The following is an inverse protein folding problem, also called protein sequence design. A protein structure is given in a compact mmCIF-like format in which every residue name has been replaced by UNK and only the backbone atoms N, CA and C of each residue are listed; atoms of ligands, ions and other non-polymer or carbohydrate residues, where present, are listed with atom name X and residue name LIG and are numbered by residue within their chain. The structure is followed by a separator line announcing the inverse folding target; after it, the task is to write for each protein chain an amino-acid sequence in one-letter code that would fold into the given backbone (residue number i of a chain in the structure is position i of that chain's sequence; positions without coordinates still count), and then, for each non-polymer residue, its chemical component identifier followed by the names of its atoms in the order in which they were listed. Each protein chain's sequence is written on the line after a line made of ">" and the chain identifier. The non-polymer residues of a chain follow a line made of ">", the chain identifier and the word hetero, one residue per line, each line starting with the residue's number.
data_IF_427479029251
#
_entry.id   IF_427479029251
#
_cell.length_a   1.000
_cell.length_b   1.000
_cell.length_c   1.000
_cell.angle_alpha   90.00
_cell.angle_beta   90.00
_cell.angle_gamma   90.00
#
_symmetry.space_group_name_H-M   'P 1'
#
loop_
_entity.id
_entity.type
_entity.pdbx_description
1 polymer ?
#
# COMPACT_ATOMS: atom_id res chain seq x y z
N UNK A 1 -48.24 -9.46 -53.54
CA UNK A 1 -49.42 -10.76 -53.06
C UNK A 1 -49.73 -10.99 -51.80
N UNK A 2 -51.14 -10.26 -51.14
CA UNK A 2 -52.21 -11.09 -50.85
C UNK A 2 -52.27 -12.29 -49.67
N UNK A 3 -52.81 -11.19 -48.83
CA UNK A 3 -54.57 -11.65 -48.58
C UNK A 3 -54.55 -12.84 -47.57
N UNK A 4 -54.56 -12.61 -46.28
CA UNK A 4 -56.02 -12.49 -46.05
C UNK A 4 -55.87 -12.81 -44.45
N UNK A 5 -56.59 -11.70 -43.59
CA UNK A 5 -58.34 -11.89 -43.11
C UNK A 5 -58.51 -13.31 -42.41
N UNK A 6 -59.08 -12.28 -41.12
CA UNK A 6 -60.06 -13.00 -40.60
C UNK A 6 -60.16 -12.50 -38.99
N UNK A 7 -61.28 -11.44 -38.36
CA UNK A 7 -61.74 -11.51 -37.47
C UNK A 7 -63.46 -12.62 -37.13
N UNK A 8 -63.77 -12.94 -36.01
CA UNK A 8 -64.00 -11.94 -34.98
C UNK A 8 -64.15 -13.22 -33.73
N UNK A 9 -64.33 -13.05 -32.72
CA UNK A 9 -65.31 -13.08 -31.56
C UNK A 9 -65.35 -12.28 -30.31
N UNK A 10 -66.46 -11.17 -30.93
CA UNK A 10 -67.00 -10.61 -29.10
C UNK A 10 -67.12 -11.73 -27.80
N UNK A 11 -66.95 -11.17 -26.48
CA UNK A 11 -67.16 -11.74 -25.62
C UNK A 11 -67.23 -10.15 -24.56
N UNK A 12 -68.08 -9.74 -24.26
CA UNK A 12 -68.31 -8.41 -23.62
C UNK A 12 -68.35 -8.79 -21.94
N UNK A 13 -67.46 -8.27 -21.38
CA UNK A 13 -66.88 -8.21 -20.08
C UNK A 13 -67.44 -6.60 -19.29
N UNK A 14 -69.11 -6.78 -18.78
CA UNK A 14 -69.16 -5.57 -17.98
C UNK A 14 -68.34 -4.72 -17.30
N UNK A 15 -68.30 -3.34 -17.80
CA UNK A 15 -67.50 -2.11 -16.65
C UNK A 15 -68.62 -2.22 -15.49
N UNK A 16 -67.96 -2.80 -14.21
CA UNK A 16 -68.45 -2.61 -13.17
C UNK A 16 -67.71 -1.15 -12.99
N UNK A 17 -68.85 -0.33 -12.82
CA UNK A 17 -68.32 1.63 -12.49
C UNK A 17 -68.49 1.17 -10.94
N UNK A 18 -66.92 0.88 -10.47
CA UNK A 18 -66.71 1.25 -9.00
C UNK A 18 -66.20 3.04 -9.20
N UNK A 19 -67.39 3.40 -7.99
CA UNK A 19 -67.69 4.97 -7.85
C UNK A 19 -66.21 5.24 -7.31
N UNK A 20 -65.85 6.44 -8.04
CA UNK A 20 -64.80 7.55 -8.01
C UNK A 20 -65.23 8.01 -6.47
N UNK A 21 -65.55 7.69 -5.51
CA UNK A 21 -66.00 8.70 -4.13
C UNK A 21 -65.32 7.99 -3.16
N UNK A 22 -64.01 8.01 -2.51
CA UNK A 22 -63.26 8.19 -1.22
C UNK A 22 -61.49 8.14 -1.48
N UNK A 23 -61.21 9.02 -1.93
CA UNK A 23 -59.56 9.42 -1.81
C UNK A 23 -60.21 10.56 -0.61
N UNK A 24 -60.20 10.30 0.30
CA UNK A 24 -60.55 11.39 1.36
C UNK A 24 -58.59 12.59 1.68
N UNK A 25 -58.97 13.48 1.42
CA UNK A 25 -57.70 14.08 1.78
C UNK A 25 -57.49 13.65 3.40
N UNK A 26 -56.49 13.59 3.66
CA UNK A 26 -55.63 12.99 5.11
C UNK A 26 -55.84 14.55 5.41
N UNK A 27 -56.83 14.48 6.18
CA UNK A 27 -57.44 15.67 6.95
C UNK A 27 -56.16 15.78 8.03
N UNK A 28 -54.77 16.47 7.98
CA UNK A 28 -53.80 17.19 8.66
C UNK A 28 -54.49 17.92 10.01
N UNK A 29 -55.14 17.20 10.88
CA UNK A 29 -55.90 17.68 12.22
C UNK A 29 -55.11 18.97 12.40
N UNK A 30 -56.01 20.15 12.07
CA UNK A 30 -55.30 21.13 12.75
C UNK A 30 -55.52 21.61 14.30
N UNK A 31 -55.88 20.32 14.93
CA UNK A 31 -56.10 20.43 16.09
C UNK A 31 -54.90 20.06 16.55
N UNK A 32 -53.89 19.09 15.89
CA UNK A 32 -52.60 18.59 16.23
C UNK A 32 -51.69 19.31 16.30
N UNK A 33 -51.71 20.46 15.09
CA UNK A 33 -50.71 21.74 15.05
C UNK A 33 -51.45 22.69 16.31
N UNK A 34 -52.23 22.90 16.44
CA UNK A 34 -52.47 24.05 17.63
C UNK A 34 -52.41 23.41 18.87
N UNK A 35 -52.13 21.89 19.02
CA UNK A 35 -52.05 21.08 20.41
C UNK A 35 -50.31 21.73 20.44
N UNK A 36 -49.49 21.41 19.24
CA UNK A 36 -48.13 22.05 19.01
C UNK A 36 -47.68 23.51 19.79
N UNK A 37 -48.53 24.10 19.09
CA UNK A 37 -48.05 25.84 19.27
C UNK A 37 -48.48 25.87 20.50
N UNK A 38 -49.47 25.41 20.80
CA UNK A 38 -50.11 25.39 22.72
C UNK A 38 -48.55 25.43 23.57
N UNK A 39 -48.59 24.25 23.48
CA UNK A 39 -46.93 23.50 23.72
C UNK A 39 -45.76 24.28 23.87
N UNK A 40 -45.79 24.64 23.14
CA UNK A 40 -44.64 25.86 22.87
C UNK A 40 -44.62 27.14 23.20
N UNK A 41 -46.07 27.32 23.18
CA UNK A 41 -46.24 28.71 23.73
C UNK A 41 -46.09 28.60 25.53
N UNK A 42 -46.69 27.61 25.97
CA UNK A 42 -46.65 27.72 27.46
C UNK A 42 -45.52 27.38 27.85
N UNK A 43 -44.35 26.99 27.26
CA UNK A 43 -42.74 26.80 27.32
C UNK A 43 -42.10 28.03 26.85
N UNK A 44 -42.59 28.92 26.24
CA UNK A 44 -41.30 30.00 25.49
C UNK A 44 -40.31 30.47 25.93
N UNK A 45 -40.42 30.57 27.33
CA UNK A 45 -39.24 30.95 27.94
C UNK A 45 -38.11 30.17 28.22
N UNK A 46 -38.04 29.23 28.46
CA UNK A 46 -37.45 27.54 28.28
C UNK A 46 -37.03 27.56 27.02
N UNK A 47 -37.89 27.45 26.12
CA UNK A 47 -37.26 27.12 24.72
C UNK A 47 -36.44 28.18 24.20
N UNK A 48 -36.86 29.29 23.91
CA UNK A 48 -36.21 30.69 23.88
C UNK A 48 -34.60 30.77 24.98
N UNK A 49 -34.95 30.92 25.70
CA UNK A 49 -33.64 31.39 26.65
C UNK A 49 -32.63 29.52 27.71
N UNK A 50 -32.83 28.42 26.93
CA UNK A 50 -32.52 27.42 27.37
C UNK A 50 -31.43 27.23 26.51
N UNK A 51 -31.86 26.95 25.04
CA UNK A 51 -30.45 27.00 24.20
C UNK A 51 -29.57 27.39 23.81
N UNK A 52 -29.73 29.05 24.09
CA UNK A 52 -28.40 30.13 24.56
C UNK A 52 -27.89 29.95 25.67
N UNK A 53 -28.44 29.78 26.96
CA UNK A 53 -27.82 29.50 27.83
C UNK A 53 -26.61 27.93 27.50
N UNK A 54 -27.37 27.01 27.94
CA UNK A 54 -26.16 25.49 26.73
C UNK A 54 -25.19 26.22 26.19
N UNK A 55 -25.23 26.96 24.94
CA UNK A 55 -24.85 27.38 23.92
C UNK A 55 -23.62 28.51 24.72
N UNK A 56 -23.73 28.91 25.71
CA UNK A 56 -22.89 29.82 26.76
C UNK A 56 -21.85 29.01 27.90
N UNK A 57 -22.71 28.03 28.00
CA UNK A 57 -22.06 26.75 28.94
C UNK A 57 -20.88 26.38 27.73
N UNK A 58 -21.14 25.66 27.03
CA UNK A 58 -20.42 25.36 25.96
C UNK A 58 -19.57 25.91 26.04
N UNK A 59 -19.64 26.96 25.34
CA UNK A 59 -18.58 28.19 25.02
C UNK A 59 -17.93 28.56 25.86
N UNK A 60 -18.12 28.27 27.18
CA UNK A 60 -17.36 28.59 28.38
C UNK A 60 -16.62 27.56 28.57
N UNK A 61 -16.92 25.60 28.70
CA UNK A 61 -15.79 25.02 28.70
C UNK A 61 -15.05 24.90 27.51
N UNK A 62 -15.31 25.20 26.15
CA UNK A 62 -13.80 25.29 25.17
C UNK A 62 -13.29 26.21 25.76
N UNK A 63 -13.70 27.85 26.66
CA UNK A 63 -12.24 28.35 26.47
C UNK A 63 -11.42 27.76 27.75
N UNK A 64 -11.62 26.64 28.55
CA UNK A 64 -11.06 25.72 29.47
C UNK A 64 -9.50 24.90 28.70
N UNK A 65 -10.30 24.62 27.37
CA UNK A 65 -9.36 23.86 26.28
C UNK A 65 -8.11 24.18 26.05
N UNK A 66 -7.52 23.71 26.45
CA UNK A 66 -5.95 24.62 25.40
C UNK A 66 -6.18 24.42 24.39
N UNK A 67 -5.93 25.57 23.45
CA UNK A 67 -5.61 25.65 21.56
C UNK A 67 -5.03 24.60 20.94
N UNK A 68 -5.61 23.66 19.86
CA UNK A 68 -4.11 23.25 18.97
C UNK A 68 -4.56 23.33 18.10
N UNK A 69 -2.43 23.37 17.56
CA UNK A 69 -2.57 24.01 16.07
C UNK A 69 -2.21 22.47 15.27
N UNK A 70 -2.74 22.37 13.86
CA UNK A 70 -2.40 21.18 13.13
C UNK A 70 -1.59 21.40 12.22
N UNK A 71 -0.47 21.54 12.01
CA UNK A 71 0.63 21.46 10.72
C UNK A 71 0.73 20.30 9.93
N UNK A 72 0.75 20.44 8.48
CA UNK A 72 1.04 19.22 7.60
C UNK A 72 1.70 19.63 6.91
N UNK A 73 2.95 18.34 6.22
CA UNK A 73 3.74 18.17 5.19
C UNK A 73 3.22 17.24 4.45
N UNK A 74 3.57 17.03 3.42
CA UNK A 74 3.29 16.50 1.92
C UNK A 74 4.39 15.69 1.22
N UNK A 75 4.63 14.79 1.25
CA UNK A 75 5.53 13.74 0.43
C UNK A 75 5.21 13.04 -0.64
N UNK A 76 5.87 12.55 -1.77
CA UNK A 76 5.80 11.72 -2.93
C UNK A 76 6.79 10.10 -2.53
N UNK A 77 5.79 9.50 -2.06
CA UNK A 77 6.80 8.02 -1.77
C UNK A 77 7.60 7.81 -3.21
N UNK A 78 8.84 7.04 -3.39
CA UNK A 78 9.86 6.81 -4.44
C UNK A 78 8.48 5.36 -5.02
N UNK A 79 8.62 5.69 -6.61
CA UNK A 79 7.78 4.91 -6.94
C UNK A 79 8.43 3.55 -7.30
N UNK A 80 8.43 2.58 -6.97
CA UNK A 80 9.00 1.02 -7.10
C UNK A 80 8.62 1.18 -8.14
N UNK A 81 9.12 0.25 -9.32
CA UNK A 81 8.76 0.05 -10.52
C UNK A 81 7.27 -1.36 -10.13
N UNK A 82 6.19 -1.18 -10.65
CA UNK A 82 5.33 -1.60 -10.62
C UNK A 82 5.61 -2.92 -11.04
N UNK A 83 5.62 -3.98 -10.87
CA UNK A 83 6.10 -5.94 -11.11
C UNK A 83 4.65 -5.49 -12.89
N UNK A 84 4.98 -5.97 -13.82
CA UNK A 84 4.20 -5.84 -14.90
C UNK A 84 3.25 -6.72 -14.39
N UNK A 85 3.04 -7.79 -12.76
CA UNK A 85 1.86 -8.35 -12.83
C UNK A 85 0.62 -7.44 -11.92
N UNK A 86 1.53 -6.66 -11.34
CA UNK A 86 0.66 -5.59 -10.66
C UNK A 86 -0.41 -4.25 -11.43
N UNK A 87 1.06 -3.96 -12.91
CA UNK A 87 -0.37 -3.31 -13.63
C UNK A 87 -1.11 -4.37 -14.48
N UNK A 88 -1.36 -5.09 -14.50
CA UNK A 88 -2.13 -6.34 -14.90
C UNK A 88 -3.20 -6.31 -14.31
N UNK A 89 -3.11 -6.72 -12.78
CA UNK A 89 -4.52 -6.44 -11.97
C UNK A 89 -4.78 -5.31 -12.30
N UNK A 90 -4.19 -3.73 -11.99
CA UNK A 90 -4.69 -2.82 -12.16
C UNK A 90 -5.69 -2.09 -13.29
N UNK A 91 -5.15 -2.97 -14.52
CA UNK A 91 -5.90 -2.77 -16.02
C UNK A 91 -7.33 -3.50 -15.64
N UNK A 92 -7.55 -4.54 -15.00
CA UNK A 92 -8.79 -5.11 -15.00
C UNK A 92 -9.73 -4.50 -14.02
N UNK A 93 -9.55 -3.22 -13.48
CA UNK A 93 -10.32 -1.79 -13.05
C UNK A 93 -11.20 -2.85 -12.14
N UNK A 94 -12.27 -2.51 -11.68
CA UNK A 94 -13.68 -2.41 -10.92
C UNK A 94 -13.91 -4.30 -10.79
N UNK A 95 -13.71 -4.80 -11.65
CA UNK A 95 -14.07 -6.59 -11.93
C UNK A 95 -12.83 -7.13 -10.94
N UNK A 96 -11.64 -6.39 -10.29
CA UNK A 96 -10.82 -7.02 -9.74
C UNK A 96 -11.16 -7.13 -8.39
N UNK A 97 -12.63 -5.69 -7.61
CA UNK A 97 -13.14 -5.51 -6.48
C UNK A 97 -14.01 -6.78 -6.38
N UNK A 98 -14.66 -7.38 -7.39
CA UNK A 98 -15.59 -8.25 -7.31
C UNK A 98 -15.19 -9.98 -6.91
N UNK A 99 -13.98 -10.08 -8.16
CA UNK A 99 -13.59 -11.66 -7.74
C UNK A 99 -12.81 -11.86 -6.52
N UNK A 100 -12.53 -11.16 -5.67
CA UNK A 100 -12.16 -11.68 -4.64
C UNK A 100 -11.86 -11.06 -3.63
N UNK A 101 -12.57 -10.71 -2.27
CA UNK A 101 -12.38 -10.72 -0.91
C UNK A 101 -11.56 -9.14 -0.48
N UNK A 102 -12.17 -8.97 0.04
CA UNK A 102 -11.40 -7.39 1.55
C UNK A 102 -10.25 -8.16 1.85
N UNK A 103 -9.10 -8.51 1.07
CA UNK A 103 -7.26 -8.51 1.33
C UNK A 103 -7.26 -7.35 0.67
N UNK A 104 -7.17 -5.86 1.08
CA UNK A 104 -6.75 -4.51 0.55
C UNK A 104 -5.50 -4.76 -0.24
N UNK A 105 -5.17 -4.97 -1.62
CA UNK A 105 -3.73 -4.90 -1.87
C UNK A 105 -3.12 -3.33 -1.19
N UNK A 106 -2.08 -3.88 -0.38
CA UNK A 106 -1.39 -2.85 0.18
C UNK A 106 -0.80 -1.67 -0.55
N UNK A 107 -0.97 -0.89 -0.54
CA UNK A 107 -0.19 -0.23 -1.64
C UNK A 107 1.33 0.10 -1.16
N UNK A 108 2.30 0.35 -1.90
CA UNK A 108 3.35 0.62 -1.55
C UNK A 108 3.61 2.09 -1.02
N UNK A 109 2.46 2.73 -0.69
CA UNK A 109 2.44 4.19 0.07
C UNK A 109 2.02 3.40 1.22
N UNK A 110 1.27 2.32 1.74
CA UNK A 110 0.77 1.97 3.15
C UNK A 110 2.18 1.02 4.03
N UNK A 111 3.15 0.96 3.51
CA UNK A 111 4.17 0.13 3.82
C UNK A 111 4.72 2.02 4.63
N UNK A 112 5.23 2.73 3.64
CA UNK A 112 5.97 4.17 4.68
C UNK A 112 4.99 4.68 5.76
N UNK A 113 3.71 4.56 5.39
CA UNK A 113 2.89 4.96 6.74
C UNK A 113 2.92 4.12 7.98
N UNK A 114 2.82 2.27 7.84
CA UNK A 114 3.48 1.37 8.50
C UNK A 114 4.52 2.03 9.26
N UNK A 115 5.75 2.42 8.43
CA UNK A 115 7.29 2.59 8.85
C UNK A 115 6.95 3.79 9.80
N UNK A 116 6.38 5.11 9.25
CA UNK A 116 6.42 5.85 9.74
C UNK A 116 5.70 6.16 11.59
N UNK A 117 4.44 5.10 11.42
CA UNK A 117 4.34 4.14 12.83
C UNK A 117 4.54 3.49 13.56
N UNK A 118 5.66 3.29 13.26
CA UNK A 118 6.54 2.23 14.06
C UNK A 118 7.37 2.70 15.53
N UNK A 119 7.59 1.80 15.66
CA UNK A 119 7.98 2.18 17.48
C UNK A 119 9.06 3.12 17.61
N UNK A 120 10.33 2.60 16.89
CA UNK A 120 11.57 2.99 16.42
C UNK A 120 11.19 4.81 15.85
N UNK A 121 10.46 4.93 15.05
CA UNK A 121 10.38 6.40 14.69
C UNK A 121 9.46 7.06 15.79
N UNK A 122 8.64 6.64 16.71
CA UNK A 122 7.83 7.13 17.32
C UNK A 122 8.94 7.90 18.46
N UNK A 123 9.94 6.73 18.89
CA UNK A 123 10.56 7.00 20.07
C UNK A 123 11.78 7.96 20.02
N UNK A 124 11.94 8.07 18.57
CA UNK A 124 13.08 9.31 17.91
C UNK A 124 12.36 10.50 18.49
N UNK A 125 10.93 10.51 17.63
CA UNK A 125 9.99 11.77 18.01
C UNK A 125 10.26 12.12 19.48
N UNK A 126 9.71 10.99 20.31
CA UNK A 126 9.46 11.81 21.35
C UNK A 126 10.99 11.91 22.10
N UNK A 127 11.78 11.18 22.25
CA UNK A 127 13.65 12.21 22.58
C UNK A 127 13.70 13.51 21.77
N UNK A 128 13.67 13.61 20.70
CA UNK A 128 14.22 14.65 19.84
C UNK A 128 13.07 16.07 20.57
N UNK A 129 11.72 15.62 20.68
CA UNK A 129 11.27 16.70 21.06
C UNK A 129 10.94 17.04 23.14
N UNK A 130 10.83 16.17 23.68
CA UNK A 130 11.10 15.72 25.10
C UNK A 130 9.90 15.43 25.39
N UNK A 131 9.03 14.94 24.43
CA UNK A 131 7.66 15.11 24.49
C UNK A 131 7.19 14.01 25.66
N UNK A 132 7.66 13.32 26.77
CA UNK A 132 7.11 12.92 27.86
C UNK A 132 6.95 13.87 28.88
N UNK A 133 7.90 14.71 28.64
CA UNK A 133 7.42 15.98 29.40
C UNK A 133 6.26 16.95 28.73
N UNK A 134 6.46 16.95 27.75
CA UNK A 134 5.58 18.12 27.06
C UNK A 134 4.03 17.16 27.12
N UNK A 135 3.82 16.10 27.49
CA UNK A 135 2.70 15.12 27.64
C UNK A 135 2.52 15.11 28.74
N UNK A 136 3.58 15.50 29.93
CA UNK A 136 3.02 15.07 31.35
C UNK A 136 3.09 13.19 31.33
N UNK A 137 3.51 12.54 30.93
CA UNK A 137 3.67 10.79 30.84
C UNK A 137 5.29 10.53 31.28
N UNK A 138 4.83 9.44 32.79
CA UNK A 138 5.75 8.90 32.90
C UNK A 138 6.74 7.89 32.14
N UNK A 139 5.65 6.84 31.32
CA UNK A 139 6.09 6.62 30.77
C UNK A 139 5.89 6.22 28.85
N UNK A 140 7.17 5.62 28.19
CA UNK A 140 7.14 6.00 26.90
C UNK A 140 5.63 5.15 26.31
N UNK A 141 5.22 4.25 26.78
CA UNK A 141 3.99 3.83 26.01
C UNK A 141 2.98 4.36 25.87
N UNK A 142 2.31 5.45 27.57
CA UNK A 142 1.56 6.21 26.99
C UNK A 142 1.93 7.50 26.52
N UNK A 143 3.05 7.64 26.37
CA UNK A 143 3.64 8.76 25.35
C UNK A 143 3.21 8.85 24.20
N UNK A 144 3.77 7.40 23.39
CA UNK A 144 3.64 6.95 22.13
C UNK A 144 2.11 7.07 21.61
N UNK A 145 1.13 6.45 22.67
CA UNK A 145 -0.14 6.12 22.48
C UNK A 145 -0.85 7.90 21.97
N UNK A 146 -0.55 9.17 22.80
CA UNK A 146 -0.60 10.28 23.12
C UNK A 146 -0.35 10.64 21.76
N UNK A 147 0.99 10.92 21.22
CA UNK A 147 1.49 11.11 19.79
C UNK A 147 0.95 10.11 18.91
N UNK A 148 0.67 8.97 18.95
CA UNK A 148 -0.03 8.57 17.53
C UNK A 148 -1.61 8.73 17.56
N UNK A 149 -2.39 9.53 18.77
CA UNK A 149 -3.07 10.39 18.58
C UNK A 149 -3.47 11.48 17.81
N UNK A 150 -2.29 11.97 18.38
CA UNK A 150 -1.92 13.53 17.96
C UNK A 150 -1.46 13.40 16.39
N UNK A 151 -0.93 12.87 15.71
CA UNK A 151 -0.45 12.61 14.80
C UNK A 151 -0.96 11.56 13.31
N UNK A 152 -1.79 12.18 12.29
CA UNK A 152 -2.65 11.26 11.39
C UNK A 152 -1.53 11.25 9.51
N UNK A 153 -1.54 10.01 9.57
CA UNK A 153 -0.77 9.70 8.35
C UNK A 153 -1.84 9.20 7.09
N UNK A 154 -1.94 10.20 6.20
CA UNK A 154 -3.09 9.89 5.04
C UNK A 154 -2.41 9.85 3.50
N UNK A 155 -2.77 8.73 3.03
CA UNK A 155 -2.00 8.04 1.63
C UNK A 155 -3.64 9.02 0.55
N UNK A 156 -3.69 9.82 0.07
CA UNK A 156 -3.89 10.17 -1.00
C UNK A 156 -4.30 9.00 -2.32
N UNK A 157 -5.67 9.04 -2.47
CA UNK A 157 -6.07 7.75 -3.03
C UNK A 157 -6.08 8.05 -4.76
N UNK A 158 -5.97 9.50 -5.14
CA UNK A 158 -5.74 9.80 -6.55
C UNK A 158 -4.52 10.07 -6.89
N UNK A 159 -3.56 10.67 -6.03
CA UNK A 159 -2.34 11.29 -6.33
C UNK A 159 -1.03 10.28 -6.08
N UNK A 160 -1.23 9.56 -5.08
CA UNK A 160 -0.57 8.37 -4.29
C UNK A 160 0.26 9.49 -2.78
N UNK A 161 -0.10 10.37 -2.97
CA UNK A 161 0.73 11.53 -2.15
C UNK A 161 0.69 11.09 -0.78
N UNK A 162 1.82 11.32 0.44
CA UNK A 162 1.32 10.76 1.88
C UNK A 162 1.66 12.57 2.36
N UNK A 163 0.28 12.45 3.45
CA UNK A 163 0.24 13.50 4.10
C UNK A 163 0.31 13.39 5.46
N UNK A 164 1.08 13.72 6.34
CA UNK A 164 1.68 13.69 7.55
C UNK A 164 1.44 14.99 8.22
N UNK A 165 0.02 15.05 9.24
CA UNK A 165 -0.25 16.08 10.10
C UNK A 165 -0.41 15.67 11.46
N UNK A 166 0.08 16.39 12.19
CA UNK A 166 0.18 16.43 13.83
C UNK A 166 -0.21 17.65 14.02
N UNK A 167 -0.52 17.47 15.47
CA UNK A 167 -1.74 18.25 16.58
C UNK A 167 -0.66 18.40 17.21
N UNK A 168 -0.70 19.99 17.54
CA UNK A 168 0.23 20.22 19.36
C UNK A 168 -0.08 21.48 19.73
N UNK A 169 -0.08 21.76 20.90
CA UNK A 169 -0.31 23.07 21.30
C UNK A 169 0.63 24.17 21.07
N UNK A 170 1.81 24.10 20.61
CA UNK A 170 2.23 24.79 20.33
C UNK A 170 2.97 24.94 18.28
N UNK A 171 2.25 25.98 18.08
CA UNK A 171 2.28 26.03 16.40
C UNK A 171 4.09 25.37 15.68
N UNK A 172 4.91 26.34 15.93
CA UNK A 172 6.38 25.69 15.86
C UNK A 172 6.37 24.22 16.36
N UNK A 173 6.12 23.90 17.65
CA UNK A 173 6.50 22.43 17.53
C UNK A 173 5.56 21.01 16.60
N UNK A 174 4.68 21.51 16.31
CA UNK A 174 3.51 21.12 15.14
C UNK A 174 4.37 20.98 14.11
N UNK A 175 4.87 22.04 13.67
CA UNK A 175 5.52 22.06 12.64
C UNK A 175 6.40 21.05 12.11
N UNK A 176 7.50 21.96 13.27
CA UNK A 176 8.98 20.82 13.47
C UNK A 176 8.55 19.34 13.53
N UNK A 177 7.72 18.60 14.65
CA UNK A 177 7.43 17.58 14.40
C UNK A 177 6.98 16.62 12.78
N UNK A 178 5.55 17.49 12.33
CA UNK A 178 5.41 16.99 10.98
C UNK A 178 6.54 16.89 10.08
N UNK A 179 7.78 17.96 9.98
CA UNK A 179 8.85 17.72 9.10
C UNK A 179 9.77 16.79 9.78
N UNK A 180 9.74 16.62 10.97
CA UNK A 180 11.18 15.47 11.41
C UNK A 180 10.59 14.18 11.03
N UNK A 181 9.35 13.74 11.11
CA UNK A 181 8.59 12.58 10.74
C UNK A 181 8.85 12.26 9.55
N UNK A 182 8.81 13.06 8.44
CA UNK A 182 9.73 12.85 6.58
C UNK A 182 11.00 12.54 6.97
N UNK A 183 12.34 13.32 7.86
CA UNK A 183 12.82 13.21 8.15
C UNK A 183 13.36 11.95 8.46
N UNK A 184 12.91 11.38 9.92
CA UNK A 184 12.99 10.30 10.17
C UNK A 184 12.79 8.20 9.50
N UNK A 185 11.64 9.14 7.93
CA UNK A 185 11.37 8.13 7.52
C UNK A 185 12.21 8.06 5.98
N UNK A 186 13.10 9.65 5.54
CA UNK A 186 13.90 8.89 4.81
C UNK A 186 15.19 8.81 5.43
N UNK A 187 15.70 9.00 6.82
CA UNK A 187 16.77 8.08 7.52
C UNK A 187 17.10 7.14 7.53
N UNK A 188 15.35 6.37 7.30
CA UNK A 188 15.24 5.17 8.21
C UNK A 188 14.95 4.24 6.57
N UNK A 189 14.36 4.96 5.61
CA UNK A 189 14.33 4.15 4.33
C UNK A 189 16.13 3.92 3.78
N UNK A 190 16.29 5.28 4.13
CA UNK A 190 18.04 5.23 3.35
C UNK A 190 18.90 4.34 4.22
N UNK A 191 19.18 3.89 5.13
CA UNK A 191 19.43 2.82 5.79
C UNK A 191 19.19 1.48 6.19
N UNK A 192 18.39 1.17 5.20
CA UNK A 192 17.51 -0.31 4.90
C UNK A 192 17.92 -0.16 3.76
N UNK A 193 17.64 0.52 3.05
CA UNK A 193 17.85 0.32 1.15
C UNK A 193 19.57 0.47 1.54
N UNK A 194 20.59 0.91 2.04
CA UNK A 194 22.21 0.83 1.81
C UNK A 194 22.71 -0.53 2.45
N UNK A 195 21.60 -1.01 3.18
CA UNK A 195 21.79 -2.32 4.31
C UNK A 195 21.13 -3.66 3.21
N UNK A 196 20.32 -3.55 2.35
CA UNK A 196 20.30 -4.30 1.12
C UNK A 196 21.12 -4.19 -0.12
N UNK A 197 21.79 -3.16 -0.42
CA UNK A 197 22.45 -2.94 -1.23
C UNK A 197 24.06 -3.67 -0.87
N UNK A 198 24.03 -2.99 0.29
CA UNK A 198 25.63 -3.92 0.81
C UNK A 198 25.75 -5.63 0.92
N UNK A 199 24.32 -6.15 1.17
CA UNK A 199 24.23 -7.39 1.40
C UNK A 199 24.22 -7.83 0.03
N UNK A 200 23.40 -7.75 -1.28
CA UNK A 200 23.14 -7.48 -2.04
C UNK A 200 24.97 -7.88 -3.32
N UNK A 201 25.41 -6.99 -2.88
CA UNK A 201 27.29 -6.49 -3.83
C UNK A 201 27.94 -7.61 -3.04
N UNK A 202 28.34 -8.02 -0.97
CA UNK A 202 28.70 -8.94 -0.84
C UNK A 202 28.08 -10.76 -1.28
N UNK A 203 26.98 -10.79 -1.68
CA UNK A 203 26.14 -11.72 -2.04
C UNK A 203 27.18 -11.92 -3.47
N UNK A 204 27.17 -11.15 -4.37
CA UNK A 204 27.96 -11.48 -5.76
C UNK A 204 29.44 -11.13 -5.11
N UNK A 205 30.07 -11.03 -5.14
CA UNK A 205 31.24 -10.72 -4.54
C UNK A 205 31.60 -12.16 -3.95
N UNK A 206 30.95 -13.07 -3.51
CA UNK A 206 31.02 -14.48 -2.67
C UNK A 206 31.30 -15.32 -3.95
N UNK A 207 29.81 -14.99 -4.85
CA UNK A 207 29.49 -15.71 -5.92
C UNK A 207 30.62 -15.75 -6.67
N UNK A 208 31.41 -14.65 -7.29
CA UNK A 208 32.37 -14.76 -8.22
C UNK A 208 33.59 -14.69 -7.32
N UNK A 209 34.02 -14.26 -6.32
CA UNK A 209 35.02 -15.80 -6.17
C UNK A 209 35.13 -16.96 -6.07
N UNK A 210 34.14 -17.44 -6.03
CA UNK A 210 33.84 -18.85 -6.02
C UNK A 210 33.70 -19.68 -7.50
N UNK A 211 33.06 -18.89 -8.12
CA UNK A 211 33.26 -19.04 -9.58
C UNK A 211 34.81 -18.81 -10.08
N UNK A 212 35.67 -17.60 -9.79
CA UNK A 212 36.81 -17.50 -10.05
C UNK A 212 37.60 -19.03 -9.66
N UNK A 213 37.58 -19.57 -8.63
CA UNK A 213 38.24 -20.72 -8.40
C UNK A 213 37.77 -22.46 -8.66
N UNK A 214 36.52 -21.77 -9.63
CA UNK A 214 35.74 -23.08 -9.98
C UNK A 214 36.14 -23.25 -11.92
N UNK A 215 36.45 -21.68 -12.02
CA UNK A 215 36.95 -21.25 -13.50
C UNK A 215 38.65 -21.65 -14.03
N UNK A 216 39.13 -21.45 -12.61
CA UNK A 216 40.52 -21.80 -12.29
C UNK A 216 40.79 -23.11 -12.50
N UNK A 217 40.16 -23.99 -11.96
CA UNK A 217 40.38 -25.53 -11.70
C UNK A 217 39.75 -25.85 -13.08
N UNK A 218 39.12 -24.95 -13.72
CA UNK A 218 37.80 -26.33 -15.02
C UNK A 218 39.11 -25.71 -16.18
N UNK A 219 39.72 -24.49 -16.21
CA UNK A 219 40.95 -24.03 -16.74
C UNK A 219 42.19 -25.38 -16.99
N UNK A 220 42.83 -25.60 -15.84
CA UNK A 220 43.56 -26.56 -15.62
C UNK A 220 43.12 -27.94 -16.04
N UNK A 221 42.22 -27.94 -15.65
CA UNK A 221 41.67 -29.36 -16.27
C UNK A 221 41.31 -30.04 -18.07
N UNK A 222 41.36 -28.44 -18.07
CA UNK A 222 40.91 -28.50 -19.59
C UNK A 222 42.49 -28.75 -20.09
N UNK A 223 43.33 -28.13 -19.75
CA UNK A 223 45.27 -28.11 -20.29
C UNK A 223 45.29 -29.14 -20.06
N UNK A 224 45.14 -29.93 -18.77
CA UNK A 224 45.69 -31.39 -18.49
C UNK A 224 45.54 -32.36 -19.38
N UNK A 225 44.14 -32.12 -20.00
CA UNK A 225 43.49 -33.12 -21.27
C UNK A 225 44.17 -32.74 -22.42
N UNK A 226 44.90 -32.41 -22.40
CA UNK A 226 45.78 -32.18 -24.12
C UNK A 226 44.89 -31.21 -25.25
N UNK A 227 44.05 -30.77 -24.54
CA UNK A 227 43.03 -29.65 -25.16
C UNK A 227 43.94 -28.68 -26.33
N UNK A 228 43.95 -28.63 -27.71
CA UNK A 228 44.53 -27.84 -28.27
C UNK A 228 43.09 -27.49 -29.11
N UNK A 229 43.03 -25.76 -29.43
CA UNK A 229 42.18 -25.21 -29.68
C UNK A 229 42.31 -25.18 -31.42
N UNK A 230 43.00 -26.08 -31.92
CA UNK A 230 42.61 -26.16 -33.46
C UNK A 230 42.15 -27.30 -34.04
N UNK A 231 41.99 -28.48 -33.22
CA UNK A 231 41.75 -29.76 -33.17
C UNK A 231 40.05 -29.42 -32.62
N UNK A 232 39.06 -28.68 -32.25
CA UNK A 232 38.04 -28.60 -32.03
C UNK A 232 37.25 -27.95 -33.34
N UNK A 233 36.71 -28.93 -33.76
CA UNK A 233 35.33 -28.66 -35.46
C UNK A 233 34.58 -27.22 -34.74
N UNK A 234 34.63 -26.25 -35.75
CA UNK A 234 33.95 -25.29 -35.66
C UNK A 234 31.83 -25.78 -34.81
N UNK A 235 31.52 -27.04 -35.06
CA UNK A 235 30.43 -27.26 -34.97
C UNK A 235 30.19 -27.72 -33.35
N UNK A 236 31.23 -28.67 -32.82
CA UNK A 236 31.37 -28.92 -31.64
C UNK A 236 31.53 -27.57 -30.48
N UNK A 237 32.15 -26.89 -30.92
CA UNK A 237 32.32 -25.51 -30.17
C UNK A 237 30.88 -24.98 -30.30
N UNK A 238 30.82 -24.46 -31.21
CA UNK A 238 29.31 -23.92 -30.79
C UNK A 238 28.58 -24.32 -30.20
N UNK A 239 28.21 -25.63 -29.92
CA UNK A 239 27.29 -26.31 -29.21
C UNK A 239 27.53 -26.44 -27.72
N UNK A 240 29.24 -26.60 -27.39
CA UNK A 240 29.37 -26.49 -25.86
C UNK A 240 29.00 -24.94 -25.43
N UNK A 241 29.51 -24.12 -26.21
CA UNK A 241 29.16 -22.68 -26.26
C UNK A 241 27.81 -22.50 -25.95
N UNK A 242 27.16 -22.44 -26.64
CA UNK A 242 25.53 -22.64 -26.42
C UNK A 242 25.00 -23.39 -25.29
N UNK A 243 25.45 -24.43 -25.12
CA UNK A 243 25.04 -25.44 -23.95
C UNK A 243 25.25 -24.42 -22.63
N UNK A 244 26.86 -24.01 -22.29
CA UNK A 244 27.46 -23.41 -21.51
C UNK A 244 26.92 -22.00 -21.00
N UNK A 245 26.32 -21.36 -21.87
CA UNK A 245 25.51 -20.36 -22.12
C UNK A 245 24.10 -20.13 -21.49
N UNK A 246 22.87 -21.35 -21.75
CA UNK A 246 22.12 -21.65 -21.08
C UNK A 246 21.79 -22.19 -20.29
N UNK A 247 23.23 -23.06 -19.83
CA UNK A 247 23.14 -23.65 -18.35
C UNK A 247 23.45 -22.51 -17.44
N UNK A 248 24.31 -21.55 -17.39
CA UNK A 248 24.92 -20.34 -16.93
C UNK A 248 23.31 -19.94 -16.47
N UNK A 249 22.44 -19.69 -17.28
CA UNK A 249 20.75 -19.25 -17.17
C UNK A 249 20.01 -19.52 -16.41
N UNK A 250 19.99 -21.47 -16.46
CA UNK A 250 19.20 -21.95 -15.50
C UNK A 250 19.89 -21.43 -14.02
N UNK A 251 21.15 -21.21 -13.96
CA UNK A 251 21.86 -21.17 -12.56
C UNK A 251 21.38 -19.93 -11.95
N UNK A 252 21.64 -18.85 -13.09
CA UNK A 252 20.99 -17.32 -12.94
C UNK A 252 19.42 -17.22 -12.30
N UNK A 253 18.80 -17.80 -13.07
CA UNK A 253 17.42 -18.75 -12.42
C UNK A 253 17.17 -18.95 -11.46
N UNK A 254 17.85 -20.02 -11.00
CA UNK A 254 18.13 -20.53 -9.65
C UNK A 254 18.45 -19.94 -8.49
N UNK A 255 19.24 -18.99 -8.98
CA UNK A 255 20.02 -17.86 -7.69
C UNK A 255 19.06 -17.03 -7.32
N UNK A 256 18.01 -16.70 -8.56
CA UNK A 256 16.37 -15.93 -8.41
C UNK A 256 15.88 -16.04 -7.89
N UNK A 257 15.19 -17.11 -8.00
CA UNK A 257 13.88 -17.82 -7.21
C UNK A 257 14.60 -18.18 -6.15
N UNK A 258 15.58 -17.94 -5.45
CA UNK A 258 16.04 -18.56 -4.20
C UNK A 258 16.06 -17.67 -3.45
N UNK A 259 16.39 -16.21 -4.17
CA UNK A 259 16.50 -14.81 -3.83
C UNK A 259 14.96 -14.15 -3.28
N UNK A 260 14.16 -14.75 -4.21
CA UNK A 260 12.66 -14.59 -4.36
C UNK A 260 12.12 -14.91 -2.76
N UNK A 261 12.51 -16.39 -2.95
CA UNK A 261 12.24 -16.95 -2.06
C UNK A 261 12.04 -16.77 -0.71
N UNK A 262 13.53 -16.21 -0.39
CA UNK A 262 13.98 -15.26 0.27
C UNK A 262 13.36 -14.21 1.55
N UNK A 263 12.39 -13.73 0.34
CA UNK A 263 11.83 -12.35 0.72
C UNK A 263 10.43 -12.43 0.57
N UNK A 264 9.93 -13.49 -0.58
CA UNK A 264 8.35 -13.50 -0.51
C UNK A 264 7.76 -15.13 -0.25
N UNK A 265 6.43 -15.28 0.10
CA UNK A 265 5.69 -16.76 0.00
C UNK A 265 6.28 -17.50 -1.24
N UNK A 266 5.82 -19.08 -1.20
CA UNK A 266 6.19 -19.63 -2.66
C UNK A 266 4.89 -19.59 -3.48
N UNK A 267 3.73 -18.75 -2.24
CA UNK A 267 2.14 -18.94 -3.37
C UNK A 267 2.32 -17.56 -4.18
N UNK A 268 3.38 -17.08 -4.08
CA UNK A 268 2.97 -15.36 -4.52
C UNK A 268 3.03 -15.60 -6.56
N UNK A 269 3.14 -14.64 -7.47
CA UNK A 269 2.98 -14.57 -8.65
C UNK A 269 4.41 -14.39 -9.29
N UNK A 270 5.12 -13.81 -8.92
CA UNK A 270 6.31 -13.60 -8.96
C UNK A 270 7.28 -15.17 -8.91
N UNK A 271 7.09 -15.42 -7.92
CA UNK A 271 8.34 -16.92 -7.15
C UNK A 271 7.20 -18.05 -8.22
N UNK A 272 5.57 -18.21 -9.29
CA UNK A 272 5.63 -18.67 -9.50
C UNK A 272 5.65 -19.07 -10.90
N UNK A 273 5.81 -17.51 -11.08
CA UNK A 273 6.61 -17.17 -12.95
C UNK A 273 8.13 -17.77 -12.68
N UNK A 274 8.91 -17.20 -11.56
CA UNK A 274 10.27 -17.37 -11.75
C UNK A 274 10.19 -19.46 -12.02
N UNK A 275 9.96 -19.84 -11.34
CA UNK A 275 9.66 -21.39 -11.49
C UNK A 275 9.07 -21.55 -12.73
N UNK A 276 8.21 -20.94 -13.35
CA UNK A 276 8.15 -21.84 -14.60
C UNK A 276 9.17 -21.39 -15.70
N UNK A 277 9.57 -19.82 -15.76
CA UNK A 277 10.92 -19.36 -16.16
C UNK A 277 12.01 -20.97 -16.11
N UNK A 278 12.22 -21.13 -14.85
CA UNK A 278 13.46 -22.09 -14.65
C UNK A 278 12.49 -23.43 -15.29
N UNK A 279 12.23 -24.20 -15.17
CA UNK A 279 11.56 -25.09 -15.32
C UNK A 279 11.53 -25.12 -17.04
N UNK A 280 11.14 -23.83 -17.95
CA UNK A 280 10.94 -23.86 -19.12
C UNK A 280 12.73 -23.74 -19.90
N UNK A 281 13.40 -23.21 -19.13
CA UNK A 281 15.25 -23.25 -19.00
C UNK A 281 15.46 -24.62 -19.23
N UNK A 282 15.50 -25.40 -17.97
CA UNK A 282 15.94 -26.80 -17.57
C UNK A 282 15.44 -27.80 -18.88
N UNK A 283 13.92 -27.45 -19.21
CA UNK A 283 13.78 -28.11 -20.68
C UNK A 283 14.48 -28.40 -21.82
N UNK A 284 14.99 -26.99 -21.92
CA UNK A 284 15.71 -26.74 -23.19
C UNK A 284 17.33 -27.11 -23.25
N UNK A 285 17.75 -27.18 -21.79
CA UNK A 285 18.78 -28.10 -21.83
C UNK A 285 18.97 -29.16 -21.59
N UNK A 286 17.75 -30.02 -21.19
CA UNK A 286 17.50 -31.65 -21.68
C UNK A 286 17.12 -31.59 -23.15
N UNK A 287 17.02 -30.97 -23.82
CA UNK A 287 16.97 -30.98 -24.93
C UNK A 287 17.80 -31.51 -25.76
N UNK A 288 19.02 -29.93 -25.90
CA UNK A 288 20.31 -29.99 -25.92
C UNK A 288 20.78 -31.59 -25.40
N UNK A 289 20.81 -31.78 -24.28
CA UNK A 289 21.22 -33.03 -23.81
C UNK A 289 21.10 -34.09 -24.67
N UNK A 290 19.87 -34.22 -24.94
CA UNK A 290 18.90 -35.38 -25.54
C UNK A 290 20.12 -35.37 -26.97
N UNK A 291 20.11 -34.28 -27.57
CA UNK A 291 20.35 -34.05 -29.01
C UNK A 291 21.73 -34.19 -29.16
N UNK A 292 22.19 -33.95 -28.08
CA UNK A 292 24.09 -34.51 -28.21
C UNK A 292 24.35 -35.48 -28.16
N UNK A 293 23.46 -36.22 -27.33
CA UNK A 293 23.56 -37.98 -26.72
C UNK A 293 22.95 -38.79 -28.39
N UNK A 294 21.78 -38.11 -29.25
CA UNK A 294 21.62 -38.58 -30.49
C UNK A 294 22.53 -38.68 -31.72
N UNK A 295 23.48 -37.78 -31.72
CA UNK A 295 24.41 -37.40 -32.77
C UNK A 295 25.63 -38.21 -32.68
N UNK A 296 25.90 -38.72 -31.26
CA UNK A 296 26.70 -38.91 -30.94
C UNK A 296 26.93 -40.25 -30.25
N UNK A 297 26.78 -41.05 -31.50
CA UNK A 297 26.80 -43.03 -31.79
C UNK A 297 28.06 -43.03 -31.28
N UNK A 298 28.76 -42.34 -29.84
CA UNK A 298 30.16 -43.17 -29.79
C UNK A 298 30.36 -42.63 -28.50
N UNK A 299 30.06 -42.96 -27.27
CA UNK A 299 31.03 -42.18 -25.67
C UNK A 299 31.83 -42.00 -25.59
N UNK A 300 32.63 -41.94 -26.35
CA UNK A 300 34.02 -41.46 -26.24
C UNK A 300 33.91 -40.28 -27.40
N UNK A 301 33.34 -39.33 -27.21
CA UNK A 301 34.21 -38.05 -27.57
C UNK A 301 35.49 -37.92 -26.71
N UNK A 302 36.36 -37.50 -27.77
CA UNK A 302 37.61 -37.30 -26.86
C UNK A 302 37.27 -36.30 -25.60
N UNK A 303 37.76 -36.93 -24.27
CA UNK A 303 37.63 -36.55 -23.29
C UNK A 303 37.89 -34.59 -22.76
N UNK A 304 38.26 -34.07 -23.84
CA UNK A 304 39.22 -32.49 -23.74
C UNK A 304 37.51 -31.79 -24.02
N UNK A 305 36.47 -32.58 -24.51
CA UNK A 305 35.13 -31.89 -25.03
C UNK A 305 34.53 -31.87 -23.82
N UNK A 306 34.18 -32.28 -22.92
CA UNK A 306 33.87 -32.46 -21.66
C UNK A 306 34.49 -31.26 -20.92
N UNK A 307 35.44 -31.20 -20.77
CA UNK A 307 36.24 -30.13 -19.89
C UNK A 307 36.29 -28.81 -20.76
N UNK A 308 36.10 -28.73 -22.01
CA UNK A 308 35.92 -27.43 -23.05
C UNK A 308 34.69 -27.01 -22.47
N UNK A 309 33.43 -28.00 -22.32
CA UNK A 309 32.17 -27.24 -22.25
C UNK A 309 32.12 -26.37 -20.64
N UNK A 310 32.87 -27.53 -19.59
CA UNK A 310 32.80 -27.07 -18.45
C UNK A 310 33.48 -25.97 -17.89
N UNK A 311 34.69 -25.57 -18.88
CA UNK A 311 35.13 -24.23 -19.07
C UNK A 311 34.37 -23.03 -19.48
N UNK A 312 34.24 -23.47 -20.64
CA UNK A 312 33.02 -22.45 -21.25
C UNK A 312 31.86 -22.33 -20.32
N UNK A 313 31.11 -23.11 -19.07
CA UNK A 313 30.10 -22.89 -18.49
C UNK A 313 30.74 -21.96 -17.30
N UNK A 314 32.23 -22.18 -16.58
CA UNK A 314 32.48 -21.24 -15.74
C UNK A 314 32.69 -19.81 -16.12
N UNK A 315 33.46 -20.26 -17.40
CA UNK A 315 33.35 -18.26 -18.09
C UNK A 315 31.91 -17.44 -17.78
N UNK A 316 31.45 -18.37 -18.43
CA UNK A 316 29.68 -17.69 -18.43
C UNK A 316 29.22 -17.57 -17.34
N UNK A 317 29.30 -18.05 -16.41
CA UNK A 317 28.80 -17.92 -14.89
C UNK A 317 29.51 -16.41 -14.56
N UNK A 318 31.57 -16.50 -14.18
CA UNK A 318 32.06 -15.47 -14.11
C UNK A 318 31.78 -14.40 -14.77
N UNK A 319 31.24 -14.19 -15.70
CA UNK A 319 31.14 -13.22 -16.36
C UNK A 319 29.54 -12.64 -16.41
N UNK A 320 28.36 -13.52 -15.74
CA UNK A 320 27.79 -13.34 -15.21
C UNK A 320 27.55 -12.47 -14.10
N UNK A 321 28.07 -13.43 -13.19
CA UNK A 321 28.69 -12.46 -11.80
C UNK A 321 29.08 -11.30 -11.38
N UNK A 322 30.28 -11.21 -12.56
CA UNK A 322 30.79 -9.97 -12.60
C UNK A 322 29.71 -9.01 -12.98
N UNK A 323 29.03 -8.73 -14.02
CA UNK A 323 28.11 -7.95 -14.10
C UNK A 323 27.04 -8.18 -13.30
N UNK A 324 26.28 -8.76 -12.37
CA UNK A 324 25.88 -8.71 -11.24
C UNK A 324 26.37 -7.72 -10.29
N UNK A 325 27.73 -8.18 -10.05
CA UNK A 325 28.33 -7.46 -8.88
C UNK A 325 28.77 -6.35 -9.35
N UNK A 326 28.96 -5.51 -10.29
CA UNK A 326 28.98 -4.44 -10.96
C UNK A 326 27.75 -3.43 -10.60
N UNK A 327 26.61 -4.33 -11.31
CA UNK A 327 25.15 -3.64 -11.03
C UNK A 327 24.55 -3.45 -9.26
N UNK A 328 25.45 -4.33 -8.57
CA UNK A 328 25.18 -3.96 -7.14
C UNK A 328 25.98 -3.28 -6.35
N UNK A 329 27.15 -3.15 -6.62
CA UNK A 329 28.69 -2.22 -6.44
C UNK A 329 27.83 -0.64 -6.71
N UNK A 330 27.44 -0.63 -7.86
CA UNK A 330 26.53 0.49 -8.59
C UNK A 330 25.02 1.07 -7.68
N UNK A 331 24.83 0.21 -7.57
CA UNK A 331 23.29 0.52 -6.42
C UNK A 331 23.76 0.87 -5.19
N UNK A 332 24.79 0.31 -4.43
CA UNK A 332 25.25 0.35 -3.39
C UNK A 332 26.00 2.10 -3.44
N UNK A 333 26.00 2.52 -4.13
CA UNK A 333 26.90 3.84 -4.56
C UNK A 333 25.74 5.19 -4.59
N UNK A 334 24.68 4.70 -4.87
CA UNK A 334 23.34 5.08 -5.16
C UNK A 334 23.05 5.70 -3.61
N UNK A 335 23.01 7.04 -3.49
CA UNK A 335 22.36 7.22 -2.20
C UNK A 335 20.83 7.04 -2.23
N UNK A 336 20.09 6.01 -1.55
CA UNK A 336 19.26 5.81 -0.68
C UNK A 336 17.67 6.21 -1.69
N UNK A 337 16.56 5.74 -1.48
CA UNK A 337 15.53 5.73 -1.70
C UNK A 337 15.20 7.44 -1.95
N UNK A 338 14.93 8.25 -3.16
CA UNK A 338 14.82 9.51 -2.49
C UNK A 338 13.48 9.75 -2.33
N UNK A 339 12.82 9.91 -1.26
CA UNK A 339 11.70 10.84 -0.94
C UNK A 339 11.76 12.41 -1.06
N UNK A 340 11.22 12.19 -2.24
CA UNK A 340 10.06 14.01 -2.39
C UNK A 340 9.35 14.96 -1.90
N UNK A 341 10.23 15.46 -0.87
CA UNK A 341 9.11 16.79 -0.09
C UNK A 341 8.49 17.82 -1.26
N UNK A 342 7.06 17.80 -1.10
CA UNK A 342 6.38 18.63 -2.03
C UNK A 342 5.64 19.91 -1.10
N UNK A 343 5.65 19.86 0.31
CA UNK A 343 5.23 20.57 0.83
C UNK A 343 5.82 20.81 2.05
N UNK A 344 6.63 21.23 2.55
CA UNK A 344 7.30 21.87 4.22
C UNK A 344 6.36 22.02 4.97
N UNK A 345 5.99 21.62 6.13
CA UNK A 345 5.08 22.39 7.29
C UNK A 345 5.51 23.42 7.52
N UNK A 346 4.89 24.31 7.73
CA UNK A 346 5.22 25.54 7.90
C UNK A 346 4.30 26.26 9.48
N UNK A 347 4.61 26.52 10.52
CA UNK A 347 3.75 27.02 11.51
C UNK A 347 2.44 27.19 11.34
N UNK A 348 0.85 26.46 11.87
CA UNK A 348 -0.08 27.02 11.67
C UNK A 348 -0.45 28.39 12.53
N UNK A 349 -0.93 29.58 11.17
CA UNK A 349 -1.32 31.31 11.76
C UNK A 349 -2.29 30.54 12.77
N UNK A 350 -3.20 29.79 13.01
CA UNK A 350 -4.71 29.67 13.44
C UNK A 350 -4.78 28.35 14.11
N UNK A 351 -5.50 28.46 14.93
CA UNK A 351 -5.94 27.53 15.55
C UNK A 351 -6.79 26.02 15.11
N UNK A 352 -6.63 25.13 15.37
CA UNK A 352 -7.38 23.91 14.37
C UNK A 352 -9.05 23.65 15.30
N UNK A 353 -8.25 23.27 16.52
CA UNK A 353 -9.12 22.88 17.90
C UNK A 353 -9.08 23.68 18.61
N UNK A 354 -9.99 23.78 19.86
CA UNK A 354 -11.77 23.44 19.40
C UNK A 354 -11.89 24.46 18.86
N UNK A 355 -13.18 24.65 17.30
CA UNK A 355 -13.96 25.11 16.74
C UNK A 355 -15.00 25.43 17.79
N UNK A 356 -14.81 27.03 18.62
CA UNK A 356 -15.42 27.30 19.49
C UNK A 356 -16.99 27.37 19.28
N UNK A 357 -17.29 28.16 17.77
CA UNK A 357 -18.36 28.77 17.03
C UNK A 357 -19.27 27.52 17.02
N UNK A 358 -18.75 26.97 16.12
CA UNK A 358 -19.45 25.56 15.76
C UNK A 358 -19.86 24.61 16.54
N UNK A 359 -18.71 24.55 18.45
CA UNK A 359 -19.68 23.84 19.48
C UNK A 359 -20.58 24.66 20.16
N UNK A 360 -20.22 25.99 20.75
CA UNK A 360 -21.44 26.79 20.71
C UNK A 360 -22.65 26.23 20.17
N UNK A 361 -22.91 26.74 18.64
CA UNK A 361 -24.17 26.58 17.79
C UNK A 361 -24.72 25.26 18.17
N UNK A 362 -23.91 23.66 17.98
CA UNK A 362 -24.16 22.89 18.15
C UNK A 362 -24.73 22.22 19.25
N UNK A 363 -24.21 22.51 20.23
CA UNK A 363 -24.90 22.38 21.71
C UNK A 363 -26.16 23.11 21.75
N UNK A 364 -26.43 24.35 21.50
CA UNK A 364 -27.14 25.10 21.28
C UNK A 364 -28.64 24.77 20.39
N UNK A 365 -28.19 23.78 19.40
CA UNK A 365 -29.23 23.35 18.56
C UNK A 365 -29.70 22.03 18.86
N UNK A 366 -28.94 21.09 19.43
CA UNK A 366 -29.15 19.86 20.70
C UNK A 366 -29.83 19.99 21.47
N UNK A 367 -29.47 21.31 22.07
CA UNK A 367 -30.46 21.48 23.69
C UNK A 367 -31.99 22.33 23.44
N UNK A 368 -31.98 23.30 21.69
CA UNK A 368 -33.25 23.34 21.57
C UNK A 368 -34.33 22.07 20.75
N UNK A 369 -33.35 20.93 20.11
CA UNK A 369 -34.33 19.75 19.88
C UNK A 369 -34.46 19.13 21.18
N UNK A 370 -33.72 18.78 22.28
CA UNK A 370 -33.99 18.27 23.28
C UNK A 370 -35.14 18.54 24.33
N UNK A 371 -35.23 20.25 24.51
CA UNK A 371 -36.05 20.94 25.38
C UNK A 371 -37.52 20.70 24.71
N UNK A 372 -37.81 21.13 23.13
CA UNK A 372 -38.76 20.86 22.48
C UNK A 372 -39.61 18.89 22.51
N UNK A 373 -38.64 18.72 22.33
CA UNK A 373 -39.08 16.61 22.67
C UNK A 373 -39.40 16.72 24.33
N UNK A 374 -39.03 16.90 25.28
CA UNK A 374 -39.52 17.38 26.59
C UNK A 374 -40.63 17.98 26.79
N UNK A 375 -40.61 19.27 26.25
CA UNK A 375 -42.04 20.05 26.20
C UNK A 375 -43.37 19.15 25.41
N UNK A 376 -43.06 18.33 24.81
CA UNK A 376 -43.99 17.52 23.74
C UNK A 376 -44.56 16.38 24.68
N UNK A 377 -43.07 15.65 25.40
CA UNK A 377 -43.84 14.55 26.34
C UNK A 377 -44.43 14.88 27.42
N UNK A 378 -44.35 16.37 27.94
CA UNK A 378 -44.51 16.47 29.21
C UNK A 378 -46.73 16.87 28.59
N UNK A 379 -46.44 17.27 27.90
CA UNK A 379 -48.01 17.68 27.56
C UNK A 379 -49.00 16.49 27.00
N UNK A 380 -48.36 15.50 26.35
CA UNK A 380 -48.65 14.26 26.41
C UNK A 380 -49.05 13.24 27.98
N UNK A 381 -48.33 13.28 28.02
CA UNK A 381 -48.61 12.83 29.95
C UNK A 381 -49.32 13.78 30.64
N UNK A 382 -49.10 14.91 30.53
CA UNK A 382 -50.71 15.66 31.18
C UNK A 382 -51.78 15.40 30.32
N UNK A 383 -52.57 14.68 29.45
CA UNK A 383 -53.82 14.66 29.18
C UNK A 383 -53.73 12.99 29.50
N UNK A 384 -53.06 12.47 29.94
CA UNK A 384 -53.65 10.84 30.83
C UNK A 384 -53.56 10.75 31.80
N UNK A 385 -53.13 12.04 32.27
CA UNK A 385 -54.11 11.90 33.96
C UNK A 385 -54.97 12.57 34.06
#
# INVERSE_FOLDING_TARGET
>A
MAAGVSDPVAGAFEVDRADPAAAAPTDENPAELRDLVSALAAHRWWLLLGPPVVGAIALGITYLIPPTYTASTTFLPPQQQQSAAASAIASLGPLANLAGGAGGLRTPADQYVSLMQSNLVSDRIIERFGLMKAYEKDLRVDTREKLLRNVRINVGKKDGLVTVEVDDESPQRAADMANRYVDELRDTTSKLALTEAQQRRQFFERLLQQTRDQLDKAQQALQASGFNPGALRAEPKAAAEGYARLKAEVTSAEVRLQTLRGSLADDTPEVRQQQAALSALRAQVGRLEQSASSVGGSSEGPGYVGKYRDFKYQEALFELYARQFELARVDESREGALIQVIDVATPPERKSKPKRATTAIGSALAAAVLLTVVALLRQSGRRRT
#
